data_IF_059575338432
#
_entry.id   IF_059575338432
#
_cell.length_a   1.000
_cell.length_b   1.000
_cell.length_c   1.000
_cell.angle_alpha   90.00
_cell.angle_beta   90.00
_cell.angle_gamma   90.00
#
_symmetry.space_group_name_H-M   'P 1'
#
loop_
_entity.id
_entity.type
_entity.pdbx_description
1 polymer ?
#
# COMPACT_ATOMS: atom_id res chain seq x y z
N UNK A 1 9.45 15.83 -22.92
CA UNK A 1 8.95 15.44 -21.45
C UNK A 1 7.99 16.10 -20.98
N UNK A 2 6.67 14.80 -20.98
CA UNK A 2 6.04 15.28 -20.49
C UNK A 2 5.48 15.53 -18.62
N UNK A 3 4.82 15.61 -17.84
CA UNK A 3 4.15 15.84 -16.81
C UNK A 3 4.56 14.40 -16.14
N UNK A 4 4.68 13.26 -16.66
CA UNK A 4 5.07 11.92 -15.96
C UNK A 4 6.91 11.96 -15.70
N UNK A 5 7.61 12.36 -17.16
CA UNK A 5 9.39 12.07 -17.31
C UNK A 5 9.88 13.28 -15.89
N UNK A 6 9.04 14.45 -15.96
CA UNK A 6 8.99 15.42 -14.64
C UNK A 6 9.40 15.25 -13.26
N UNK A 7 8.10 14.59 -12.71
CA UNK A 7 8.15 13.91 -11.59
C UNK A 7 8.89 12.87 -11.51
N UNK A 8 8.86 11.88 -12.11
CA UNK A 8 9.92 11.18 -12.47
C UNK A 8 11.05 11.27 -12.14
N UNK A 9 12.18 12.29 -12.37
CA UNK A 9 13.71 12.44 -12.84
C UNK A 9 13.48 13.25 -11.58
N UNK A 10 12.86 14.01 -10.82
CA UNK A 10 13.04 14.38 -9.20
C UNK A 10 13.30 12.96 -8.51
N UNK A 11 12.41 11.92 -8.58
CA UNK A 11 12.62 10.46 -8.03
C UNK A 11 13.58 9.88 -8.28
N UNK A 12 14.44 10.50 -9.26
CA UNK A 12 16.17 9.95 -9.53
C UNK A 12 15.70 8.19 -10.03
N UNK A 13 14.36 7.68 -11.45
CA UNK A 13 14.43 7.13 -12.02
C UNK A 13 13.84 7.52 -12.74
N UNK A 14 13.47 7.20 -14.00
CA UNK A 14 12.64 6.89 -15.38
C UNK A 14 11.95 5.90 -16.21
N UNK A 15 11.12 6.71 -17.20
CA UNK A 15 10.01 5.57 -17.67
C UNK A 15 10.39 4.08 -17.56
N UNK A 16 11.39 3.70 -18.35
CA UNK A 16 12.25 2.76 -18.45
C UNK A 16 11.93 1.80 -17.29
N UNK A 17 12.79 2.35 -16.46
CA UNK A 17 12.48 1.42 -14.99
C UNK A 17 11.33 1.00 -14.10
N UNK A 18 9.96 2.35 -14.86
CA UNK A 18 8.76 1.79 -14.54
C UNK A 18 8.05 0.82 -15.14
N UNK A 19 8.15 0.80 -16.71
CA UNK A 19 7.75 0.21 -17.80
C UNK A 19 8.13 -0.85 -17.35
N UNK A 20 9.75 -1.42 -17.12
CA UNK A 20 10.37 -2.88 -17.19
C UNK A 20 9.43 -3.16 -15.58
N UNK A 21 9.32 -2.59 -14.21
CA UNK A 21 8.96 -2.90 -13.31
C UNK A 21 7.23 -3.73 -13.86
N UNK A 22 6.66 -2.33 -14.11
CA UNK A 22 4.89 -3.30 -14.56
C UNK A 22 5.23 -4.48 -15.66
N UNK A 23 5.93 -4.62 -16.30
CA UNK A 23 6.02 -5.60 -17.11
C UNK A 23 6.33 -6.98 -16.27
N UNK A 24 7.54 -6.74 -15.70
CA UNK A 24 7.14 -7.67 -14.56
C UNK A 24 6.52 -8.06 -13.47
N UNK A 25 5.79 -7.31 -13.16
CA UNK A 25 4.28 -6.97 -12.57
C UNK A 25 3.45 -8.63 -13.13
N UNK A 26 3.22 -7.57 -14.19
CA UNK A 26 2.36 -8.43 -15.60
C UNK A 26 2.58 -9.72 -15.76
N UNK A 27 4.03 -10.37 -15.71
CA UNK A 27 4.42 -11.38 -16.27
C UNK A 27 4.48 -12.74 -15.02
N UNK A 28 4.36 -11.82 -13.26
CA UNK A 28 5.37 -12.86 -12.68
C UNK A 28 3.76 -12.65 -11.66
N UNK A 29 3.51 -11.75 -11.35
CA UNK A 29 2.30 -11.37 -10.37
C UNK A 29 0.90 -11.47 -10.36
N UNK A 30 0.81 -10.88 -11.81
CA UNK A 30 -0.89 -11.05 -12.69
C UNK A 30 -1.23 -12.58 -12.58
N UNK A 31 -0.27 -13.22 -12.82
CA UNK A 31 -0.59 -14.86 -12.69
C UNK A 31 -1.37 -15.51 -11.30
N UNK A 32 -0.20 -14.77 -10.50
CA UNK A 32 -0.73 -15.40 -8.50
C UNK A 32 -2.05 -14.31 -8.48
N UNK A 33 -2.40 -13.26 -8.87
CA UNK A 33 -3.41 -12.70 -8.79
C UNK A 33 -4.70 -13.62 -9.07
N UNK A 34 -4.60 -14.15 -10.69
CA UNK A 34 -5.47 -14.88 -11.35
C UNK A 34 -6.00 -16.14 -10.61
N UNK A 35 -5.01 -16.92 -9.93
CA UNK A 35 -5.28 -17.89 -9.56
C UNK A 35 -6.00 -17.81 -8.10
N UNK A 36 -5.46 -16.90 -7.17
CA UNK A 36 -6.49 -15.88 -5.84
C UNK A 36 -7.76 -15.78 -6.17
N UNK A 37 -8.41 -14.78 -7.35
CA UNK A 37 -9.63 -14.90 -7.90
C UNK A 37 -10.14 -16.19 -8.24
N UNK A 38 -9.87 -16.64 -8.64
CA UNK A 38 -10.48 -18.28 -8.72
C UNK A 38 -10.12 -19.64 -7.08
N UNK A 39 -9.65 -19.33 -6.53
CA UNK A 39 -9.75 -19.91 -5.06
C UNK A 39 -10.64 -19.13 -4.50
N UNK A 40 -10.96 -17.66 -4.48
CA UNK A 40 -11.93 -16.79 -4.08
C UNK A 40 -13.67 -17.39 -5.05
N UNK A 41 -13.69 -17.37 -5.68
CA UNK A 41 -14.41 -17.89 -6.58
C UNK A 41 -15.18 -19.05 -6.25
N UNK A 42 -14.22 -20.22 -5.80
CA UNK A 42 -14.45 -21.21 -5.73
C UNK A 42 -14.97 -21.22 -4.24
N UNK A 43 -14.19 -20.54 -3.11
CA UNK A 43 -14.86 -20.65 -2.18
C UNK A 43 -16.17 -20.04 -1.92
N UNK A 44 -16.41 -18.73 -2.65
CA UNK A 44 -17.69 -17.97 -2.45
C UNK A 44 -18.98 -19.31 -3.24
N UNK A 45 -18.10 -19.98 -3.49
CA UNK A 45 -19.16 -21.14 -4.60
C UNK A 45 -20.24 -20.45 -5.30
N UNK A 46 -20.18 -19.26 -6.36
CA UNK A 46 -20.35 -18.77 -7.40
C UNK A 46 -19.90 -19.24 -8.18
N UNK A 47 -20.39 -19.00 -9.80
CA UNK A 47 -19.89 -19.72 -10.92
C UNK A 47 -19.14 -18.61 -11.65
N UNK A 48 -19.01 -17.27 -11.64
CA UNK A 48 -18.42 -16.53 -12.22
C UNK A 48 -18.41 -15.38 -11.03
N UNK A 49 -16.64 -14.93 -10.61
CA UNK A 49 -16.54 -13.87 -9.55
C UNK A 49 -17.06 -12.34 -10.57
N UNK A 50 -18.18 -11.54 -10.18
CA UNK A 50 -18.45 -10.23 -10.95
C UNK A 50 -17.50 -9.40 -9.75
N UNK A 51 -17.94 -8.13 -10.20
CA UNK A 51 -16.83 -6.87 -9.80
C UNK A 51 -17.19 -6.66 -8.19
N UNK A 52 -18.55 -6.61 -8.01
CA UNK A 52 -18.65 -6.79 -6.25
C UNK A 52 -19.03 -7.98 -5.45
N UNK A 53 -18.57 -9.03 -6.29
CA UNK A 53 -17.88 -9.93 -5.21
C UNK A 53 -16.39 -9.54 -4.62
N UNK A 54 -15.72 -9.37 -5.29
CA UNK A 54 -14.36 -8.80 -5.22
C UNK A 54 -13.84 -8.41 -3.88
N UNK A 55 -14.31 -7.58 -3.76
CA UNK A 55 -14.24 -7.10 -2.26
C UNK A 55 -14.39 -8.42 -0.76
N UNK A 56 -15.66 -9.46 -0.99
CA UNK A 56 -15.48 -10.60 -0.44
C UNK A 56 -14.50 -11.47 -0.51
N UNK A 57 -14.15 -12.00 0.44
CA UNK A 57 -12.90 -12.72 0.63
C UNK A 57 -13.55 -14.43 1.18
N UNK A 58 -14.48 -14.45 2.49
CA UNK A 58 -15.38 -15.26 2.76
C UNK A 58 -16.74 -15.47 2.41
N UNK A 59 -17.70 -16.47 2.39
CA UNK A 59 -18.81 -16.73 2.44
C UNK A 59 -19.54 -15.83 3.29
N UNK A 60 -19.25 -16.30 4.71
CA UNK A 60 -19.77 -15.87 5.81
C UNK A 60 -19.48 -14.53 6.38
N UNK A 61 -18.69 -13.50 5.17
CA UNK A 61 -17.98 -12.34 5.50
C UNK A 61 -16.79 -12.24 5.53
N UNK A 62 -15.77 -10.40 5.48
CA UNK A 62 -14.41 -10.80 5.79
C UNK A 62 -14.43 -10.35 7.62
N UNK A 63 -13.12 -10.39 7.74
CA UNK A 63 -12.60 -10.35 9.15
C UNK A 63 -13.09 -9.16 9.65
N UNK A 64 -14.08 -9.04 10.88
CA UNK A 64 -14.09 -7.99 11.74
C UNK A 64 -12.82 -7.58 12.56
N UNK A 65 -12.37 -6.34 12.81
CA UNK A 65 -11.91 -5.86 13.77
C UNK A 65 -12.18 -5.59 15.12
N UNK A 66 -11.40 -5.39 16.33
CA UNK A 66 -12.05 -4.98 17.86
C UNK A 66 -12.46 -3.81 16.99
N UNK A 67 -13.37 -2.67 17.65
CA UNK A 67 -13.74 -1.73 17.85
C UNK A 67 -12.52 -0.64 17.73
N UNK A 68 -12.90 0.48 16.93
CA UNK A 68 -11.88 1.73 16.67
C UNK A 68 -11.19 2.28 18.20
N UNK A 69 -12.12 2.26 19.00
CA UNK A 69 -11.32 3.04 20.66
C UNK A 69 -10.87 2.13 21.12
N UNK A 70 -10.60 0.58 20.51
CA UNK A 70 -9.93 -0.37 21.23
C UNK A 70 -8.48 -0.65 19.99
N UNK A 71 -8.35 -0.14 19.13
CA UNK A 71 -7.74 -0.21 18.15
C UNK A 71 -6.08 0.49 19.03
N UNK A 72 -5.98 1.39 19.77
CA UNK A 72 -4.62 2.13 20.62
C UNK A 72 -4.00 0.76 21.44
N UNK A 73 -5.08 0.33 22.26
CA UNK A 73 -4.75 -0.72 23.31
C UNK A 73 -4.16 -2.28 22.41
N UNK A 74 -4.99 -2.44 21.20
CA UNK A 74 -4.60 -3.41 20.73
C UNK A 74 -2.91 -3.43 19.72
N UNK A 75 -3.10 -2.31 19.29
CA UNK A 75 -1.69 -1.99 19.02
C UNK A 75 -0.46 -1.84 19.40
N UNK A 76 -0.63 -1.26 21.29
CA UNK A 76 0.08 -1.19 22.09
C UNK A 76 1.19 -2.00 22.02
N UNK A 77 0.81 -3.41 22.34
CA UNK A 77 1.47 -5.02 21.99
C UNK A 77 2.58 -4.85 21.68
N UNK A 78 1.92 -4.74 20.37
CA UNK A 78 2.80 -4.62 19.19
C UNK A 78 4.06 -3.91 18.79
N UNK A 79 3.94 -2.51 19.13
CA UNK A 79 4.74 -1.01 19.48
C UNK A 79 5.91 -1.49 20.08
N UNK A 80 5.58 -1.75 21.56
CA UNK A 80 6.43 -2.36 22.24
C UNK A 80 7.54 -3.20 21.89
N UNK A 81 6.59 -4.42 21.62
CA UNK A 81 7.90 -5.32 21.10
C UNK A 81 8.69 -5.22 19.49
N UNK A 82 8.43 -4.16 19.19
CA UNK A 82 9.08 -3.46 18.10
C UNK A 82 10.57 -3.29 18.41
N UNK A 83 10.16 -2.14 18.66
CA UNK A 83 11.54 -2.31 19.88
C UNK A 83 10.85 -0.73 21.17
N UNK A 84 11.81 -0.59 22.29
CA UNK A 84 11.86 0.54 23.15
C UNK A 84 11.09 1.51 22.84
N UNK A 85 12.21 2.05 21.38
CA UNK A 85 11.82 3.57 20.94
C UNK A 85 10.02 3.72 20.02
N UNK A 86 10.32 2.73 19.92
CA UNK A 86 8.59 2.32 19.11
C UNK A 86 7.70 2.22 19.76
N UNK A 87 7.93 1.96 20.80
CA UNK A 87 6.31 1.73 22.07
C UNK A 87 6.73 2.85 22.79
N UNK A 88 7.62 3.70 22.98
CA UNK A 88 7.57 5.16 23.32
C UNK A 88 7.24 6.26 22.65
N UNK A 89 7.43 6.09 21.14
CA UNK A 89 6.46 6.66 20.24
C UNK A 89 5.14 6.40 20.36
N UNK A 90 4.60 5.21 20.44
CA UNK A 90 3.25 5.06 20.34
C UNK A 90 2.36 5.28 21.46
N UNK A 91 3.48 5.32 23.04
CA UNK A 91 2.79 5.87 23.84
C UNK A 91 2.39 7.14 24.37
N UNK A 92 3.44 8.03 23.81
CA UNK A 92 3.09 9.54 23.37
C UNK A 92 1.70 9.92 22.72
N UNK A 93 1.63 8.91 21.43
CA UNK A 93 0.74 9.29 20.53
C UNK A 93 -0.59 9.42 21.24
N UNK A 94 -0.59 8.59 22.03
CA UNK A 94 -1.99 8.27 22.66
C UNK A 94 -2.02 8.82 24.00
N UNK A 95 -0.53 9.48 24.70
CA UNK A 95 -0.98 10.44 25.73
C UNK A 95 -1.41 11.88 25.30
N UNK A 96 -1.01 12.30 23.92
CA UNK A 96 -1.33 13.31 23.22
C UNK A 96 -2.59 13.83 22.89
N UNK A 97 -3.51 12.36 22.63
CA UNK A 97 -4.63 12.13 21.81
C UNK A 97 -4.49 12.43 20.63
N UNK A 98 -3.32 12.11 19.66
CA UNK A 98 -2.97 12.38 18.35
C UNK A 98 -3.19 11.35 17.43
N UNK A 99 -4.66 10.32 17.60
CA UNK A 99 -5.17 9.22 17.38
C UNK A 99 -6.79 9.33 16.50
N UNK A 100 -6.79 10.27 16.06
CA UNK A 100 -8.43 10.61 15.80
C UNK A 100 -9.03 9.30 14.33
N UNK A 101 -9.58 8.34 15.12
CA UNK A 101 -9.52 7.19 14.24
C UNK A 101 -10.92 6.47 14.02
N UNK A 102 -11.84 7.04 15.52
CA UNK A 102 -12.82 6.66 15.37
C UNK A 102 -13.88 7.02 14.24
N UNK A 103 -14.94 6.17 14.41
CA UNK A 103 -15.85 6.61 12.92
C UNK A 103 -16.93 8.03 13.02
N UNK A 104 -16.94 8.56 12.06
CA UNK A 104 -18.11 9.52 12.10
C UNK A 104 -18.66 9.63 11.02
N UNK A 105 -19.79 10.07 11.16
CA UNK A 105 -20.83 10.85 9.38
C UNK A 105 -20.05 12.39 9.08
N UNK A 106 -19.33 12.65 9.79
CA UNK A 106 -18.67 13.79 9.27
C UNK A 106 -17.35 14.42 9.39
N UNK A 107 -17.11 12.77 9.04
CA UNK A 107 -15.61 12.51 8.31
C UNK A 107 -15.47 12.35 6.99
N UNK A 108 -14.50 12.40 6.32
CA UNK A 108 -14.22 11.90 5.07
C UNK A 108 -14.50 10.20 5.03
N UNK A 109 -15.53 9.54 4.19
CA UNK A 109 -15.12 8.44 4.17
C UNK A 109 -13.76 7.91 3.98
N UNK A 110 -13.16 6.74 3.80
CA UNK A 110 -12.63 5.83 3.06
C UNK A 110 -11.06 6.95 2.99
N UNK A 111 -10.95 7.37 3.73
CA UNK A 111 -9.69 7.66 3.88
C UNK A 111 -8.85 8.38 5.00
N UNK A 112 -7.74 7.64 5.35
CA UNK A 112 -6.33 8.19 6.23
C UNK A 112 -5.80 9.18 6.18
N UNK A 113 -4.88 9.69 6.72
CA UNK A 113 -3.44 10.00 6.33
C UNK A 113 -2.88 10.65 7.66
N UNK A 114 -1.99 10.80 7.70
CA UNK A 114 -0.64 11.17 8.57
C UNK A 114 -0.12 12.49 8.40
N UNK A 115 -0.29 13.41 9.31
CA UNK A 115 0.27 14.82 9.29
C UNK A 115 1.08 14.99 10.11
N UNK A 116 2.27 15.69 10.12
CA UNK A 116 3.55 16.21 11.04
C UNK A 116 3.42 17.57 11.93
N UNK A 117 3.15 17.78 12.77
CA UNK A 117 2.38 18.75 13.84
C UNK A 117 3.75 19.93 13.64
N UNK A 118 4.78 19.62 13.03
CA UNK A 118 6.07 20.27 12.82
C UNK A 118 6.64 21.07 14.09
N UNK A 119 7.51 22.63 14.20
CA UNK A 119 8.40 22.55 15.36
C UNK A 119 7.05 23.46 16.35
N UNK A 120 6.88 23.20 17.95
CA UNK A 120 8.11 22.52 18.20
C UNK A 120 7.65 21.15 18.95
N UNK A 121 6.20 21.10 18.54
CA UNK A 121 6.02 19.18 18.71
C UNK A 121 6.76 18.19 18.11
N UNK A 122 7.28 18.32 17.04
CA UNK A 122 7.22 17.03 16.62
C UNK A 122 6.87 16.00 16.68
N UNK A 123 5.99 15.63 16.35
CA UNK A 123 4.89 15.02 16.86
C UNK A 123 3.86 14.97 15.31
N UNK A 124 3.87 13.35 14.94
CA UNK A 124 3.08 13.20 13.58
C UNK A 124 0.78 13.35 14.69
N UNK A 125 0.41 13.47 13.62
CA UNK A 125 -1.07 13.35 13.97
C UNK A 125 -1.89 12.35 13.19
N UNK A 126 -2.49 11.38 13.19
CA UNK A 126 -3.55 10.55 12.65
C UNK A 126 -5.00 10.68 12.58
N UNK A 127 -5.50 10.93 11.00
CA UNK A 127 -6.33 10.97 11.11
C UNK A 127 -7.33 9.33 10.37
N UNK A 128 -8.29 9.14 10.63
CA UNK A 128 -9.05 7.94 9.87
C UNK A 128 -10.18 8.16 10.23
N UNK A 129 -11.22 7.41 9.19
CA UNK A 129 -12.10 7.24 9.37
C UNK A 129 -12.86 5.65 9.76
N UNK A 130 -12.49 4.82 10.78
CA UNK A 130 -13.08 3.51 10.47
C UNK A 130 -14.55 3.59 10.49
N UNK A 131 -14.81 2.28 10.04
CA UNK A 131 -16.04 1.76 9.85
C UNK A 131 -16.29 0.24 10.49
N UNK A 132 -15.69 0.13 10.65
CA UNK A 132 -15.58 -1.24 11.33
C UNK A 132 -15.27 -3.01 10.37
N UNK A 133 -14.23 -2.08 9.04
CA UNK A 133 -13.86 -3.58 8.62
C UNK A 133 -12.55 -3.77 8.99
N UNK A 134 -12.02 -4.98 8.23
CA UNK A 134 -10.85 -5.17 8.36
C UNK A 134 -9.90 -4.11 7.55
N UNK A 135 -10.04 -3.47 6.51
CA UNK A 135 -9.02 -2.08 6.00
C UNK A 135 -8.88 -1.22 7.04
N UNK A 136 -9.63 -0.99 8.26
CA UNK A 136 -9.57 -0.28 9.82
C UNK A 136 -8.20 -0.33 10.56
N UNK A 137 -7.88 -1.36 10.19
CA UNK A 137 -6.39 -2.19 10.71
C UNK A 137 -5.09 -1.99 9.75
N UNK A 138 -5.49 -2.18 8.80
CA UNK A 138 -4.09 -1.77 7.61
C UNK A 138 -4.45 -0.28 7.59
N UNK A 139 -4.90 0.35 7.21
CA UNK A 139 -5.10 1.66 7.12
C UNK A 139 -4.14 2.58 8.39
N UNK A 140 -5.19 2.03 10.20
CA UNK A 140 -4.33 2.83 10.86
C UNK A 140 -2.98 2.10 11.13
N UNK A 141 -2.64 0.85 10.92
CA UNK A 141 -0.95 0.46 10.90
C UNK A 141 -0.53 1.28 9.86
N UNK A 142 -0.66 1.47 8.86
CA UNK A 142 -0.30 2.26 7.63
C UNK A 142 0.14 3.46 8.33
N UNK A 143 -0.83 4.57 8.65
CA UNK A 143 -0.36 5.87 9.29
C UNK A 143 0.81 5.56 10.19
N UNK A 144 0.72 5.24 11.02
CA UNK A 144 0.99 4.90 11.95
C UNK A 144 2.68 4.63 11.88
N UNK A 145 2.96 4.08 10.69
CA UNK A 145 4.08 3.79 9.70
C UNK A 145 4.91 4.97 9.04
N UNK A 146 3.53 5.73 8.98
CA UNK A 146 4.04 7.61 8.33
C UNK A 146 4.41 8.47 9.35
N UNK A 147 3.50 7.76 10.90
CA UNK A 147 3.88 8.64 11.83
C UNK A 147 5.39 8.39 12.55
N UNK A 148 6.12 7.20 12.38
CA UNK A 148 7.11 6.21 13.05
C UNK A 148 7.83 7.14 12.25
N UNK A 149 7.75 7.03 11.08
CA UNK A 149 8.94 7.49 10.13
C UNK A 149 9.25 8.95 10.12
N UNK A 150 7.90 9.38 10.22
CA UNK A 150 7.84 11.62 10.42
C UNK A 150 8.68 11.75 12.02
N UNK A 151 8.36 10.88 13.14
CA UNK A 151 8.89 11.08 14.44
C UNK A 151 10.67 11.29 14.63
N UNK A 152 10.68 9.69 13.80
CA UNK A 152 12.23 9.54 13.59
C UNK A 152 12.88 10.44 13.00
N UNK A 153 12.51 10.77 11.76
CA UNK A 153 13.24 11.47 11.08
C UNK A 153 13.47 13.10 11.63
N UNK A 154 11.92 13.31 11.94
CA UNK A 154 12.33 14.94 13.09
C UNK A 154 13.40 14.87 13.80
N UNK A 155 13.80 14.24 14.64
CA UNK A 155 14.49 14.02 15.36
C UNK A 155 16.34 13.46 14.91
N UNK A 156 16.52 12.86 13.90
CA UNK A 156 17.44 13.07 13.16
C UNK A 156 17.76 13.68 11.92
N UNK A 157 17.40 14.56 11.39
CA UNK A 157 17.68 15.15 10.28
C UNK A 157 17.80 16.75 10.93
N UNK A 158 18.97 17.30 10.24
CA UNK A 158 19.29 18.65 11.02
C UNK A 158 18.53 19.42 9.81
N UNK A 159 17.36 19.72 8.68
CA UNK A 159 17.05 20.46 8.54
C UNK A 159 15.51 20.34 8.24
N UNK A 160 14.22 20.60 8.32
CA UNK A 160 12.72 20.41 8.40
C UNK A 160 12.78 20.07 6.84
N UNK A 161 13.38 20.79 6.26
CA UNK A 161 12.71 19.71 4.60
C UNK A 161 12.96 18.71 4.12
N UNK A 162 13.92 18.02 5.21
CA UNK A 162 14.62 16.66 5.01
C UNK A 162 13.52 15.87 5.88
N UNK A 163 12.43 16.09 6.76
CA UNK A 163 11.66 15.13 7.44
C UNK A 163 10.44 14.78 6.44
N UNK A 164 10.27 15.64 5.15
CA UNK A 164 9.58 15.14 3.96
C UNK A 164 9.92 14.07 2.92
N UNK A 165 9.13 13.12 2.69
CA UNK A 165 9.81 11.86 1.60
C UNK A 165 8.93 12.06 0.53
N UNK A 166 9.67 11.88 -0.35
CA UNK A 166 8.98 11.75 -1.49
C UNK A 166 7.75 10.33 -1.70
N UNK A 167 6.64 10.33 -2.32
CA UNK A 167 5.64 9.32 -1.94
C UNK A 167 6.27 7.74 -2.39
N UNK A 168 7.43 7.68 -3.00
CA UNK A 168 7.57 6.59 -3.46
C UNK A 168 8.66 5.71 -2.13
N UNK A 169 8.98 6.67 -1.50
CA UNK A 169 10.01 6.31 0.17
C UNK A 169 8.80 6.62 1.20
N UNK A 170 7.88 7.27 0.89
CA UNK A 170 6.98 6.91 2.51
C UNK A 170 6.18 5.93 2.33
N UNK A 171 5.53 5.44 0.91
CA UNK A 171 4.77 4.08 1.44
C UNK A 171 5.81 3.16 1.77
N UNK A 172 6.93 2.95 1.50
CA UNK A 172 7.98 2.13 1.72
C UNK A 172 7.79 1.62 3.50
N UNK A 173 7.35 2.71 4.28
CA UNK A 173 7.50 2.92 5.77
C UNK A 173 6.35 2.17 5.96
N UNK A 174 5.07 2.76 5.83
CA UNK A 174 3.82 2.47 6.02
C UNK A 174 3.67 1.30 5.78
N UNK A 175 3.91 0.69 4.52
CA UNK A 175 3.68 -1.21 3.58
C UNK A 175 4.49 -1.66 5.15
N UNK A 176 5.64 -1.43 5.18
CA UNK A 176 6.45 -2.15 6.25
C UNK A 176 5.97 -2.03 7.37
N UNK A 177 5.54 -1.63 7.47
CA UNK A 177 4.09 -1.03 9.06
C UNK A 177 3.12 -2.26 8.99
N UNK A 178 2.48 -2.29 7.78
CA UNK A 178 1.46 -3.53 7.76
C UNK A 178 1.93 -4.52 7.81
N UNK A 179 2.93 -4.91 7.66
CA UNK A 179 3.65 -6.03 7.25
C UNK A 179 3.79 -6.76 8.72
N UNK A 180 4.69 -5.41 9.58
CA UNK A 180 5.14 -5.79 11.02
C UNK A 180 4.04 -6.70 11.50
N UNK A 181 2.81 -5.29 11.41
CA UNK A 181 1.13 -6.12 11.90
C UNK A 181 0.77 -7.40 12.01
N UNK A 182 1.19 -8.11 10.78
CA UNK A 182 0.33 -9.47 10.64
C UNK A 182 0.92 -10.59 11.61
N UNK A 183 2.11 -10.67 12.17
CA UNK A 183 2.52 -11.53 13.40
C UNK A 183 1.37 -10.84 14.91
N UNK A 184 1.01 -10.08 15.00
CA UNK A 184 0.15 -9.02 16.14
C UNK A 184 -1.27 -9.22 15.52
N UNK A 185 -1.73 -9.72 14.44
CA UNK A 185 -3.21 -9.70 13.78
C UNK A 185 -4.04 -10.39 14.77
N UNK A 186 -3.70 -11.30 15.81
CA UNK A 186 -4.74 -11.83 16.49
C UNK A 186 -5.26 -10.73 18.08
N UNK A 187 -4.07 -9.89 18.02
CA UNK A 187 -4.33 -8.47 19.35
C UNK A 187 -5.65 -7.68 18.59
N UNK A 188 -5.75 -7.57 17.47
CA UNK A 188 -6.41 -6.86 16.50
C UNK A 188 -7.86 -7.34 16.21
N UNK A 189 -8.43 -8.85 15.81
CA UNK A 189 -9.01 -9.64 15.15
C UNK A 189 -9.58 -10.76 16.28
N UNK A 190 -8.71 -11.17 16.93
CA UNK A 190 -9.07 -12.45 17.34
C UNK A 190 -9.20 -13.52 16.90
N UNK A 191 -10.31 -14.58 17.12
CA UNK A 191 -10.28 -15.30 16.61
C UNK A 191 -10.35 -15.27 14.84
N UNK A 192 -10.60 -14.22 14.19
CA UNK A 192 -10.30 -14.00 13.16
C UNK A 192 -9.46 -13.43 12.69
N UNK A 193 -8.05 -13.49 13.07
CA UNK A 193 -7.13 -13.85 12.79
C UNK A 193 -6.42 -14.35 11.32
N UNK A 194 -6.75 -15.35 10.97
CA UNK A 194 -6.28 -16.16 9.87
C UNK A 194 -6.90 -15.92 8.79
N UNK A 195 -8.58 -15.09 8.83
CA UNK A 195 -9.12 -14.93 7.77
C UNK A 195 -8.42 -13.61 7.13
N UNK A 196 -8.05 -12.30 8.58
CA UNK A 196 -7.45 -11.55 8.34
C UNK A 196 -6.40 -11.33 7.24
N UNK A 197 -5.39 -12.24 7.67
CA UNK A 197 -3.90 -12.50 7.41
C UNK A 197 -4.23 -13.35 5.65
N UNK A 198 -5.28 -13.82 4.99
CA UNK A 198 -6.08 -14.33 4.32
C UNK A 198 -6.38 -13.46 3.05
N UNK A 199 -6.77 -12.33 3.49
CA UNK A 199 -7.13 -10.88 3.03
C UNK A 199 -6.53 -10.07 2.90
N UNK A 200 -5.70 -10.22 3.64
CA UNK A 200 -4.57 -8.94 3.09
C UNK A 200 -3.31 -9.71 2.57
N UNK A 201 -3.20 -10.22 2.08
CA UNK A 201 -2.59 -11.43 1.12
C UNK A 201 -3.00 -11.17 -0.33
N UNK A 202 -4.43 -10.96 -0.13
CA UNK A 202 -5.27 -11.00 -1.34
C UNK A 202 -5.19 -9.60 -1.31
N UNK A 203 -4.81 -8.82 -0.95
CA UNK A 203 -5.25 -7.27 -1.19
C UNK A 203 -3.86 -7.04 -1.54
N UNK A 204 -2.89 -7.27 -0.87
CA UNK A 204 -1.40 -6.95 -1.74
C UNK A 204 -1.12 -7.13 -2.67
N UNK A 205 -1.40 -8.75 -3.22
CA UNK A 205 -1.37 -9.09 -4.64
C UNK A 205 -2.09 -8.20 -5.60
N UNK A 206 -3.36 -7.89 -5.56
CA UNK A 206 -4.36 -6.90 -5.82
C UNK A 206 -3.54 -5.52 -6.14
N UNK A 207 -3.12 -5.17 -5.12
CA UNK A 207 -2.74 -4.11 -5.57
C UNK A 207 -1.32 -3.95 -5.92
N UNK A 208 -0.45 -4.86 -6.52
CA UNK A 208 0.38 -4.61 -7.20
C UNK A 208 -0.09 -4.88 -8.75
N UNK A 209 -1.19 -5.55 -9.05
CA UNK A 209 -1.44 -5.47 -10.09
C UNK A 209 -2.14 -4.11 -11.12
N UNK A 210 -2.93 -3.25 -9.27
CA UNK A 210 -3.63 -2.40 -9.39
C UNK A 210 -3.02 -0.93 -10.21
N UNK A 211 -1.90 -0.93 -9.19
CA UNK A 211 -1.13 0.06 -9.48
C UNK A 211 -0.76 0.37 -10.54
N UNK A 212 -0.03 -1.04 -10.98
CA UNK A 212 1.00 -0.72 -12.20
C UNK A 212 -0.24 -0.83 -13.32
N UNK A 213 -1.89 -1.55 -13.38
CA UNK A 213 -2.62 -1.01 -14.28
C UNK A 213 -2.70 0.61 -14.63
N UNK A 214 -3.16 1.10 -12.89
CA UNK A 214 -3.32 2.55 -13.41
C UNK A 214 -2.02 3.61 -14.13
N UNK A 215 -0.54 3.25 -13.76
CA UNK A 215 -0.17 3.64 -13.93
C UNK A 215 0.44 3.62 -15.55
N UNK A 216 -0.01 2.25 -15.90
CA UNK A 216 0.48 1.64 -17.40
C UNK A 216 -0.63 2.47 -18.55
N UNK A 217 -1.84 2.74 -17.81
CA UNK A 217 -3.06 3.77 -18.52
C UNK A 217 -2.76 5.21 -18.11
N UNK A 218 -2.72 5.86 -17.46
CA UNK A 218 -1.57 7.18 -17.18
C UNK A 218 -0.67 7.35 -18.15
N UNK A 219 0.39 6.42 -18.21
CA UNK A 219 1.18 6.67 -19.49
C UNK A 219 0.72 6.82 -20.27
N UNK A 220 -0.13 5.69 -21.24
CA UNK A 220 -0.72 6.25 -22.35
C UNK A 220 -1.63 7.71 -22.38
N UNK A 221 -2.45 7.87 -21.43
CA UNK A 221 -3.07 8.77 -21.30
C UNK A 221 -1.82 10.38 -21.57
N UNK A 222 -1.06 10.45 -21.04
CA UNK A 222 0.41 11.51 -21.43
C UNK A 222 0.25 11.39 -22.67
N UNK A 223 0.67 10.46 -23.41
CA UNK A 223 1.25 9.87 -24.98
C UNK A 223 0.07 10.65 -25.51
N UNK A 224 -1.21 10.34 -25.27
CA UNK A 224 -2.21 10.67 -26.51
C UNK A 224 -3.30 12.03 -26.12
N UNK A 225 -3.06 13.18 -25.62
CA UNK A 225 -3.74 13.36 -25.08
C UNK A 225 -4.85 14.38 -26.00
N UNK A 226 -4.81 14.16 -27.27
CA UNK A 226 -6.20 14.43 -28.06
C UNK A 226 -6.96 13.14 -28.18
N UNK A 227 -7.00 12.34 -27.11
CA UNK A 227 -7.78 10.63 -27.37
C UNK A 227 -9.24 11.59 -26.41
N UNK A 228 -10.35 10.99 -27.39
CA UNK A 228 -11.17 10.66 -27.15
C UNK A 228 -12.25 9.61 -25.67
N UNK A 229 -12.89 10.27 -24.58
CA UNK A 229 -13.43 9.37 -24.20
C UNK A 229 -13.62 8.36 -24.23
N UNK A 230 -14.09 7.66 -25.44
CA UNK A 230 -14.53 6.42 -25.73
C UNK A 230 -13.28 5.54 -25.36
N UNK A 231 -11.74 6.09 -26.56
CA UNK A 231 -10.68 5.79 -26.19
C UNK A 231 -9.68 5.67 -25.12
N UNK A 232 -10.02 6.70 -24.25
CA UNK A 232 -9.72 6.17 -22.68
C UNK A 232 -10.40 5.14 -22.04
N UNK A 233 -11.57 4.86 -22.13
CA UNK A 233 -12.64 3.68 -21.41
C UNK A 233 -11.98 2.42 -22.34
N UNK A 234 -11.91 2.31 -23.54
CA UNK A 234 -10.90 1.32 -24.09
C UNK A 234 -10.27 1.05 -23.92
N UNK A 235 -9.43 2.02 -23.76
CA UNK A 235 -7.18 1.78 -23.20
C UNK A 235 -7.51 1.59 -21.87
N UNK A 236 -8.53 2.19 -21.03
CA UNK A 236 -8.61 1.79 -19.17
C UNK A 236 -8.60 0.05 -19.44
N UNK A 237 -9.92 0.30 -20.19
CA UNK A 237 -10.16 -1.71 -20.28
C UNK A 237 -8.81 -2.69 -20.43
N UNK A 238 -8.77 -2.17 -21.14
CA UNK A 238 -7.19 -2.92 -22.22
C UNK A 238 -6.42 -3.18 -20.98
N UNK A 239 -6.09 -1.89 -20.18
CA UNK A 239 -4.96 -2.30 -19.03
C UNK A 239 -5.53 -3.06 -17.79
N UNK A 240 -6.58 -2.65 -17.76
CA UNK A 240 -7.15 -3.50 -16.41
C UNK A 240 -7.22 -4.92 -16.85
N UNK A 241 -7.16 -5.58 -18.03
CA UNK A 241 -7.18 -7.09 -18.05
C UNK A 241 -5.96 -7.06 -18.23
N UNK A 242 -5.40 -6.75 -18.89
CA UNK A 242 -3.75 -6.89 -19.15
C UNK A 242 -3.13 -7.29 -17.28
N UNK A 243 -3.74 -7.17 -16.58
CA UNK A 243 -3.42 -7.06 -14.95
C UNK A 243 -4.25 -8.09 -14.49
N UNK A 244 -4.77 -8.56 -15.10
CA UNK A 244 -6.00 -9.47 -13.97
C UNK A 244 -7.03 -8.86 -13.55
N UNK A 245 -7.53 -7.53 -13.53
CA UNK A 245 -8.81 -6.75 -13.35
C UNK A 245 -10.31 -6.89 -13.70
N UNK A 246 -10.09 -6.77 -15.32
CA UNK A 246 -11.21 -6.27 -15.77
C UNK A 246 -12.13 -7.91 -16.40
N UNK A 247 -11.77 -9.01 -15.83
CA UNK A 247 -12.56 -10.35 -15.76
C UNK A 247 -14.04 -10.62 -15.99
N UNK A 248 -14.48 -11.33 -16.63
CA UNK A 248 -15.66 -11.93 -16.07
C UNK A 248 -16.70 -10.83 -16.22
N UNK A 249 -17.12 -9.66 -16.49
CA UNK A 249 -18.73 -8.72 -16.76
C UNK A 249 -18.99 -9.51 -17.84
N UNK A 250 -20.47 -9.38 -17.31
CA UNK A 250 -20.95 -9.21 -18.48
C UNK A 250 -21.33 -8.48 -19.79
N UNK A 251 -22.00 -8.71 -20.82
CA UNK A 251 -21.25 -7.61 -22.15
C UNK A 251 -21.91 -6.33 -22.02
N UNK A 252 -23.20 -6.58 -20.87
CA UNK A 252 -24.06 -5.16 -20.77
C UNK A 252 -23.24 -4.39 -19.67
N UNK A 253 -22.59 -5.18 -18.54
CA UNK A 253 -21.75 -4.09 -17.51
C UNK A 253 -20.67 -3.85 -18.12
N UNK A 254 -19.74 -4.30 -18.88
CA UNK A 254 -18.39 -4.32 -19.93
C UNK A 254 -19.22 -2.89 -20.45
N UNK A 255 -20.15 -2.55 -21.21
CA UNK A 255 -20.45 -1.01 -21.64
C UNK A 255 -21.28 0.02 -20.61
N UNK A 256 -21.47 -0.22 -19.42
CA UNK A 256 -21.81 0.61 -18.05
C UNK A 256 -20.59 0.93 -17.50
N UNK A 257 -19.90 -0.15 -16.90
CA UNK A 257 -19.09 -0.01 -15.72
C UNK A 257 -17.69 0.13 -16.64
N UNK A 258 -17.04 -0.02 -17.72
CA UNK A 258 -15.90 0.20 -18.07
C UNK A 258 -15.90 1.92 -18.23
N UNK A 259 -16.85 2.63 -18.35
CA UNK A 259 -16.52 4.24 -18.39
C UNK A 259 -16.87 4.69 -16.82
N UNK A 260 -17.38 3.70 -16.02
CA UNK A 260 -17.83 4.28 -14.69
C UNK A 260 -16.28 3.37 -13.74
N UNK A 261 -15.95 2.65 -13.81
CA UNK A 261 -14.55 2.49 -13.13
C UNK A 261 -13.42 3.53 -13.44
N UNK A 262 -13.49 4.26 -14.20
CA UNK A 262 -12.16 5.28 -15.05
C UNK A 262 -12.93 6.03 -14.92
N UNK A 263 -14.00 6.78 -14.73
CA UNK A 263 -14.15 8.17 -14.37
C UNK A 263 -14.54 8.15 -12.61
N UNK A 264 -14.79 7.20 -12.10
CA UNK A 264 -14.80 7.21 -10.20
C UNK A 264 -13.86 6.81 -9.57
N UNK A 265 -12.49 6.84 -10.66
CA UNK A 265 -11.05 6.89 -9.73
C UNK A 265 -10.54 7.75 -9.57
N UNK A 266 -10.88 7.87 -8.39
CA UNK A 266 -10.19 9.38 -7.53
C UNK A 266 -8.81 9.67 -8.18
N UNK A 267 -7.78 8.78 -7.86
CA UNK A 267 -6.35 8.60 -8.14
C UNK A 267 -6.12 9.17 -9.20
N UNK A 268 -6.64 8.52 -10.32
CA UNK A 268 -6.01 9.46 -11.77
C UNK A 268 -6.57 10.92 -11.88
N UNK A 269 -7.33 11.55 -11.27
CA UNK A 269 -7.84 12.85 -11.17
C UNK A 269 -7.33 13.68 -10.18
N UNK A 270 -6.86 13.13 -8.91
CA UNK A 270 -6.85 13.76 -7.88
C UNK A 270 -5.00 13.84 -7.77
N UNK A 271 -4.59 12.59 -8.36
CA UNK A 271 -3.29 12.30 -7.68
C UNK A 271 -2.16 11.68 -9.04
N UNK A 272 -2.44 12.26 -9.77
CA UNK A 272 -1.48 11.55 -10.90
C UNK A 272 -0.30 11.04 -11.02
N UNK A 273 0.27 9.72 -11.48
CA UNK A 273 1.57 9.71 -11.62
C UNK A 273 2.18 8.88 -9.83
N UNK A 274 1.01 9.16 -8.62
CA UNK A 274 0.60 8.56 -7.82
C UNK A 274 0.77 7.07 -7.77
N UNK A 275 -0.18 6.39 -7.52
CA UNK A 275 -0.03 5.39 -7.34
C UNK A 275 0.97 3.88 -7.69
N UNK A 276 1.61 4.70 -8.91
CA UNK A 276 2.61 3.46 -8.75
C UNK A 276 3.88 3.56 -7.42
N UNK A 277 4.01 4.35 -7.03
CA UNK A 277 4.88 4.36 -5.16
C UNK A 277 3.85 3.34 -4.44
N UNK A 278 3.19 2.85 -4.34
CA UNK A 278 2.50 2.04 -3.41
C UNK A 278 3.18 1.04 -4.26
N UNK A 279 3.27 0.75 -5.58
CA UNK A 279 3.30 -1.06 -6.08
C UNK A 279 5.21 -1.05 -5.85
N UNK A 280 5.74 -0.16 -5.90
CA UNK A 280 7.37 -0.10 -5.31
C UNK A 280 7.28 -0.23 -4.29
N UNK A 281 6.89 0.27 -3.69
CA UNK A 281 6.90 0.33 -2.01
C UNK A 281 6.26 -1.13 -0.95
N UNK A 282 5.77 -1.81 -2.07
CA UNK A 282 5.44 -3.19 -2.16
C UNK A 282 6.34 -4.45 -2.08
N UNK A 283 6.93 -4.01 -3.20
CA UNK A 283 8.34 -4.94 -2.83
C UNK A 283 9.14 -4.38 -2.63
N UNK A 284 9.64 -3.11 -1.60
CA UNK A 284 10.34 -2.83 -1.15
C UNK A 284 10.24 -3.24 0.82
N UNK A 285 9.11 -3.06 0.71
CA UNK A 285 8.11 -3.51 2.42
C UNK A 285 8.86 -5.00 2.52
N UNK A 286 8.44 -5.90 1.67
CA UNK A 286 8.30 -7.55 1.28
C UNK A 286 9.89 -7.61 1.59
N UNK A 287 10.78 -6.99 1.57
CA UNK A 287 12.06 -7.32 1.90
C UNK A 287 12.87 -7.04 2.87
N UNK A 288 12.08 -5.91 3.54
CA UNK A 288 12.19 -5.63 4.82
C UNK A 288 11.49 -6.59 5.39
N UNK A 289 10.38 -6.79 5.36
CA UNK A 289 9.78 -8.37 6.10
C UNK A 289 10.27 -9.27 6.24
N UNK A 290 11.14 -9.59 5.29
CA UNK A 290 12.08 -11.07 4.77
C UNK A 290 13.11 -10.74 5.97
N UNK A 291 13.68 -9.20 5.43
CA UNK A 291 14.92 -9.27 6.47
C UNK A 291 14.11 -9.06 8.24
N UNK A 292 13.55 -8.79 8.37
CA UNK A 292 12.98 -9.20 9.87
C UNK A 292 12.79 -10.48 10.19
N UNK A 293 11.39 -11.21 9.16
CA UNK A 293 11.86 -12.27 9.85
C UNK A 293 12.71 -13.58 9.61
N UNK A 294 13.97 -13.02 8.83
CA UNK A 294 15.27 -13.92 9.44
C UNK A 294 15.89 -13.06 10.44
N UNK A 295 15.98 -11.99 10.89
CA UNK A 295 16.28 -11.56 12.12
C UNK A 295 15.82 -10.85 12.65
N UNK A 296 14.84 -10.74 13.67
CA UNK A 296 14.05 -9.14 13.78
C UNK A 296 14.93 -7.71 14.43
N UNK A 297 16.08 -8.22 14.35
CA UNK A 297 17.06 -7.41 15.28
C UNK A 297 17.60 -6.42 13.97
N UNK A 298 18.04 -7.36 13.15
CA UNK A 298 18.86 -6.34 11.69
C UNK A 298 17.60 -5.71 11.36
N UNK A 299 16.24 -6.24 10.80
CA UNK A 299 15.72 -6.11 10.10
C UNK A 299 14.88 -5.02 10.35
N UNK A 300 14.57 -4.99 11.94
CA UNK A 300 14.15 -3.84 12.56
C UNK A 300 15.35 -2.64 12.42
N UNK A 301 16.78 -2.78 12.66
CA UNK A 301 17.13 -1.60 12.31
C UNK A 301 17.80 -1.47 11.15
N UNK A 302 17.11 -1.93 9.96
CA UNK A 302 17.17 -1.42 9.07
C UNK A 302 15.85 -0.58 8.59
N UNK A 303 14.92 -0.94 8.86
CA UNK A 303 13.68 -0.32 8.68
C UNK A 303 13.73 1.23 9.46
N UNK A 304 14.43 1.09 10.75
CA UNK A 304 14.69 2.78 11.57
C UNK A 304 15.88 2.94 10.86
N UNK A 305 16.66 2.74 10.19
CA UNK A 305 17.58 3.47 9.82
C UNK A 305 16.80 4.17 8.64
N UNK A 306 16.18 3.12 7.67
CA UNK A 306 15.32 4.23 6.33
C UNK A 306 14.69 4.94 6.92
N UNK A 307 13.92 4.94 7.94
CA UNK A 307 12.97 6.28 8.74
C UNK A 307 13.53 6.98 9.16
N UNK A 308 14.85 7.21 9.65
CA UNK A 308 15.60 8.51 10.43
C UNK A 308 16.55 8.98 9.07
N UNK A 309 16.49 8.31 7.95
CA UNK A 309 16.58 9.15 7.21
C UNK A 309 16.33 9.90 6.25
N UNK A 310 15.12 10.21 6.49
CA UNK A 310 14.46 11.23 6.03
C UNK A 310 14.46 11.30 4.01
N UNK A 311 13.75 12.08 4.12
CA UNK A 311 14.34 12.89 2.42
C UNK A 311 15.70 13.67 1.94
N UNK A 312 17.00 13.17 2.69
CA UNK A 312 18.03 13.65 2.41
C UNK A 312 18.91 13.39 1.14
N UNK A 313 18.16 12.23 1.30
CA UNK A 313 18.94 10.85 -0.40
C UNK A 313 17.77 10.88 -1.58
N UNK A 314 18.56 10.68 -2.39
CA UNK A 314 17.81 10.07 -3.71
C UNK A 314 16.70 8.59 -3.16
N UNK A 315 15.77 8.12 -3.86
CA UNK A 315 15.19 6.78 -3.56
C UNK A 315 15.78 5.96 -3.62
N UNK A 316 16.73 5.78 -5.13
CA UNK A 316 18.06 4.25 -5.38
C UNK A 316 19.24 4.64 -4.01
N UNK A 317 20.12 5.55 -3.46
CA UNK A 317 20.73 5.61 -2.30
C UNK A 317 19.72 5.53 -0.99
N UNK A 318 18.87 5.79 -0.91
CA UNK A 318 17.81 5.69 0.52
C UNK A 318 17.84 3.94 0.68
N UNK A 319 17.58 3.13 -0.61
CA UNK A 319 17.51 1.32 -0.60
C UNK A 319 18.28 0.92 -0.02
N UNK A 320 19.67 1.44 -1.01
CA UNK A 320 21.00 0.85 -1.19
C UNK A 320 21.58 0.58 0.36
N UNK A 321 21.39 1.62 1.52
CA UNK A 321 21.75 2.57 2.54
C UNK A 321 20.60 1.29 3.42
N UNK A 322 19.56 1.07 3.29
CA UNK A 322 18.58 0.23 3.90
C UNK A 322 19.34 -1.46 3.17
N UNK A 323 20.24 -1.55 2.52
CA UNK A 323 20.80 -2.83 2.07
C UNK A 323 19.02 -3.57 0.79
N UNK A 324 18.60 -2.93 0.74
CA UNK A 324 17.54 -3.25 -0.48
C UNK A 324 17.35 -3.24 -1.65
N UNK A 325 17.37 -4.03 -2.77
CA UNK A 325 17.45 -3.75 -3.96
C UNK A 325 15.90 -3.12 -4.49
N UNK A 326 16.69 -2.26 -5.79
CA UNK A 326 15.33 -1.74 -6.36
C UNK A 326 14.56 -2.16 -6.97
N UNK A 327 13.37 -2.05 -6.40
CA UNK A 327 11.67 -2.65 -7.10
C UNK A 327 11.92 -3.30 -8.86
N UNK A 328 12.43 -2.36 -9.71
CA UNK A 328 12.64 -2.70 -11.27
C UNK A 328 14.08 -3.59 -11.86
N UNK A 329 14.75 -3.76 -10.18
CA UNK A 329 15.73 -4.33 -10.60
C UNK A 329 15.90 -6.57 -11.72
N UNK A 330 16.35 -6.50 -12.50
CA UNK A 330 16.29 -7.74 -12.99
C UNK A 330 16.28 -8.92 -11.94
N UNK A 331 14.98 -9.59 -11.98
CA UNK A 331 14.52 -10.74 -11.05
C UNK A 331 14.28 -10.54 -9.71
N UNK A 332 13.39 -9.31 -9.40
CA UNK A 332 13.16 -8.51 -8.36
C UNK A 332 11.72 -9.01 -7.90
N UNK A 333 10.91 -8.91 -8.86
CA UNK A 333 9.74 -9.30 -8.75
C UNK A 333 9.45 -10.41 -8.39
N UNK A 334 10.41 -11.57 -9.44
CA UNK A 334 10.28 -12.90 -9.93
C UNK A 334 10.87 -13.52 -8.28
N UNK A 335 11.88 -12.98 -7.53
CA UNK A 335 11.30 -13.83 -6.45
C UNK A 335 10.27 -13.63 -5.24
N UNK A 336 9.79 -12.09 -5.30
CA UNK A 336 8.43 -11.94 -4.73
C UNK A 336 7.78 -12.66 -5.21
N UNK A 337 7.26 -12.78 -6.20
CA UNK A 337 6.16 -13.82 -7.26
C UNK A 337 6.35 -14.77 -6.76
N UNK A 338 7.45 -16.15 -6.29
CA UNK A 338 7.70 -17.09 -5.94
C UNK A 338 7.88 -17.46 -4.51
N UNK A 339 7.78 -15.96 -3.50
CA UNK A 339 7.67 -16.51 -2.44
C UNK A 339 6.31 -16.12 -1.99
N UNK A 340 5.22 -15.15 -2.76
CA UNK A 340 4.18 -15.03 -2.26
C UNK A 340 3.37 -16.16 -2.27
N UNK A 341 3.54 -17.09 -3.76
CA UNK A 341 3.31 -18.30 -4.27
C UNK A 341 3.25 -20.05 -3.19
N UNK A 342 4.40 -19.31 -2.74
CA UNK A 342 4.35 -20.39 -2.01
C UNK A 342 3.66 -20.66 -0.31
N UNK A 343 2.69 -19.16 -0.77
CA UNK A 343 2.14 -18.89 0.73
C UNK A 343 0.52 -18.74 0.18
N UNK A 344 0.00 -19.24 -1.02
CA UNK A 344 -1.11 -18.81 -1.99
C UNK A 344 -1.69 -21.00 -2.10
#
# INVERSE_FOLDING_TARGET
>A
ADYGDLSMQRLGYGRAELDEFCRQVQKYITPLYLQMQEQQRQRLGVETLLPYDRALVFPEGNAVPVAAEELPKAARRMYHALSPEAGHFFDEMVRHDLLDVAGSPNKISGMGFCDMLGAPCGMPFIFANCDGTGSDVTVYTHELGHGLQGYLSYRSQPLADYVGLSPDLAEVHSKTMELLTLPYARDFFGPHAPQFLTEHRYDFIKELCAFCSIHTFETWLYEHPDASLSQWAEEFDRTEKAFGRAQNNEPWQQQVLAGCDLFTNTAIYMFPRYVVSYALSIVCAQQLKAAYDADPVDGWARYHALCASGGSKLYAETLAAAGLELPYAPGVVERLARELAAQV
#
